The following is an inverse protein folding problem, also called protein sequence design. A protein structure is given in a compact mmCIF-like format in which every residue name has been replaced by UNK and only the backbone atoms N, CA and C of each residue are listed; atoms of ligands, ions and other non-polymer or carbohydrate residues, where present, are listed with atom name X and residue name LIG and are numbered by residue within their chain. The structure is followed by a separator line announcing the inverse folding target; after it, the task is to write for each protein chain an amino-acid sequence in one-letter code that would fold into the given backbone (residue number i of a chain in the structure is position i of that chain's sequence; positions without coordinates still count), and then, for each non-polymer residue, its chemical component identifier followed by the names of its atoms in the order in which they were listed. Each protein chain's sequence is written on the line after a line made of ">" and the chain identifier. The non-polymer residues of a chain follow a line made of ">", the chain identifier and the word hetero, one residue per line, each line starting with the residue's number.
data_IF_601993019291
#
_entry.id   IF_601993019291
#
_cell.length_a   1.000
_cell.length_b   1.000
_cell.length_c   1.000
_cell.angle_alpha   90.00
_cell.angle_beta   90.00
_cell.angle_gamma   90.00
#
_symmetry.space_group_name_H-M   'P 1'
#
loop_
_entity.id
_entity.type
_entity.pdbx_description
1 polymer ?
#
# COMPACT_ATOMS: atom_id res chain seq x y z
N UNK A 1 -19.68 -17.36 -55.49
CA UNK A 1 -19.50 -17.70 -53.74
C UNK A 1 -19.05 -19.51 -54.38
N UNK A 2 -17.41 -19.86 -53.70
CA UNK A 2 -17.13 -20.65 -54.14
C UNK A 2 -18.04 -22.27 -53.58
N UNK A 3 -17.68 -23.18 -54.64
CA UNK A 3 -18.94 -24.53 -54.56
C UNK A 3 -18.23 -24.89 -52.91
N UNK A 4 -17.28 -24.70 -52.16
CA UNK A 4 -17.21 -25.57 -50.97
C UNK A 4 -17.55 -24.40 -50.14
N UNK A 5 -17.61 -23.09 -50.05
CA UNK A 5 -18.71 -22.61 -49.03
C UNK A 5 -20.27 -22.86 -49.16
N UNK A 6 -20.75 -23.58 -50.41
CA UNK A 6 -22.01 -23.42 -50.46
C UNK A 6 -22.72 -24.51 -49.89
N UNK A 7 -21.49 -25.76 -50.18
CA UNK A 7 -21.30 -27.21 -49.33
C UNK A 7 -21.67 -27.23 -47.89
N UNK A 8 -20.31 -26.20 -47.58
CA UNK A 8 -20.43 -25.67 -46.23
C UNK A 8 -21.83 -24.95 -45.59
N UNK A 9 -22.71 -24.20 -46.19
CA UNK A 9 -23.53 -23.80 -45.55
C UNK A 9 -24.87 -24.66 -45.49
N UNK A 10 -24.95 -25.68 -47.02
CA UNK A 10 -26.00 -26.60 -47.11
C UNK A 10 -25.54 -27.44 -45.53
N UNK A 11 -24.56 -27.88 -45.82
CA UNK A 11 -24.34 -28.81 -44.63
C UNK A 11 -24.83 -28.75 -42.99
N UNK A 12 -24.30 -26.89 -42.58
CA UNK A 12 -24.70 -26.62 -41.47
C UNK A 12 -26.03 -26.21 -41.42
N UNK A 13 -26.85 -25.97 -42.42
CA UNK A 13 -28.67 -25.88 -42.68
C UNK A 13 -29.18 -27.15 -42.01
N UNK A 14 -28.55 -28.44 -43.30
CA UNK A 14 -29.14 -29.66 -42.95
C UNK A 14 -28.84 -30.10 -41.10
N UNK A 15 -27.92 -30.02 -40.55
CA UNK A 15 -27.39 -30.08 -39.19
C UNK A 15 -27.88 -28.80 -38.03
N UNK A 16 -28.77 -28.53 -38.19
CA UNK A 16 -28.89 -26.96 -37.55
C UNK A 16 -29.17 -26.89 -36.03
N UNK A 17 -29.53 -28.35 -35.36
CA UNK A 17 -29.49 -28.19 -33.80
C UNK A 17 -27.73 -28.55 -33.49
N UNK A 18 -26.86 -29.18 -34.22
CA UNK A 18 -25.64 -29.59 -33.73
C UNK A 18 -24.89 -27.94 -34.08
N UNK A 19 -24.86 -27.73 -35.26
CA UNK A 19 -24.35 -25.96 -35.36
C UNK A 19 -24.50 -25.16 -34.55
N UNK A 20 -25.86 -24.96 -34.27
CA UNK A 20 -26.31 -24.08 -32.62
C UNK A 20 -25.97 -24.78 -31.45
N UNK A 21 -25.87 -25.57 -31.43
CA UNK A 21 -25.30 -26.20 -29.57
C UNK A 21 -23.54 -25.59 -30.01
N UNK A 22 -22.68 -26.17 -31.18
CA UNK A 22 -21.16 -25.72 -31.53
C UNK A 22 -21.35 -23.96 -31.21
N UNK A 23 -22.07 -23.59 -31.67
CA UNK A 23 -22.04 -22.12 -32.29
C UNK A 23 -22.13 -21.31 -30.03
N UNK A 24 -22.93 -22.40 -29.37
CA UNK A 24 -23.09 -21.19 -28.24
C UNK A 24 -21.92 -22.02 -26.92
N UNK A 25 -21.44 -22.93 -27.83
CA UNK A 25 -20.19 -23.36 -27.28
C UNK A 25 -19.27 -22.69 -27.52
N UNK A 26 -19.20 -22.13 -28.38
CA UNK A 26 -17.92 -21.12 -28.85
C UNK A 26 -18.28 -19.75 -27.98
N UNK A 27 -19.31 -19.37 -28.02
CA UNK A 27 -19.70 -18.12 -27.80
C UNK A 27 -19.50 -17.90 -25.92
N UNK A 28 -20.24 -19.08 -25.47
CA UNK A 28 -19.92 -19.45 -24.09
C UNK A 28 -17.69 -19.48 -23.71
N UNK A 29 -17.46 -20.36 -24.77
CA UNK A 29 -16.13 -20.33 -24.22
C UNK A 29 -15.23 -19.14 -24.18
N UNK A 30 -15.38 -18.92 -25.41
CA UNK A 30 -14.63 -16.98 -25.57
C UNK A 30 -15.05 -16.17 -24.61
N UNK A 31 -16.69 -15.97 -24.29
CA UNK A 31 -16.93 -15.30 -22.83
C UNK A 31 -16.51 -15.45 -21.56
N UNK A 32 -16.44 -17.18 -21.47
CA UNK A 32 -15.52 -17.39 -20.58
C UNK A 32 -14.01 -16.91 -20.34
N UNK A 33 -12.98 -17.39 -21.35
CA UNK A 33 -11.95 -16.75 -21.23
C UNK A 33 -11.48 -14.88 -21.29
N UNK A 34 -12.81 -14.50 -21.85
CA UNK A 34 -12.65 -12.91 -21.88
C UNK A 34 -13.12 -12.45 -20.12
N UNK A 35 -14.05 -13.23 -19.83
CA UNK A 35 -14.73 -13.33 -18.42
C UNK A 35 -13.40 -12.72 -17.39
N UNK A 36 -12.77 -14.45 -17.60
CA UNK A 36 -11.52 -14.30 -16.29
C UNK A 36 -10.68 -13.15 -15.75
N UNK A 37 -10.39 -12.79 -17.90
CA UNK A 37 -9.13 -11.77 -17.88
C UNK A 37 -9.96 -10.51 -17.56
N UNK A 38 -10.79 -10.26 -17.44
CA UNK A 38 -11.48 -9.02 -16.61
C UNK A 38 -11.39 -8.89 -15.27
N UNK A 39 -12.11 -10.55 -14.84
CA UNK A 39 -12.29 -10.40 -13.31
C UNK A 39 -10.87 -10.14 -12.54
N UNK A 40 -9.54 -11.09 -13.24
CA UNK A 40 -8.07 -10.71 -12.63
C UNK A 40 -8.22 -9.26 -13.13
N UNK A 41 -7.76 -8.59 -13.80
CA UNK A 41 -7.39 -7.13 -13.95
C UNK A 41 -8.16 -6.31 -12.77
N UNK A 42 -9.47 -6.71 -12.61
CA UNK A 42 -10.59 -6.03 -11.78
C UNK A 42 -9.56 -6.15 -10.01
N UNK A 43 -9.43 -7.37 -9.96
CA UNK A 43 -8.77 -8.05 -8.58
C UNK A 43 -7.61 -7.11 -8.40
N UNK A 44 -6.47 -7.24 -9.58
CA UNK A 44 -5.60 -6.73 -9.27
C UNK A 44 -5.66 -5.33 -8.82
N UNK A 45 -6.20 -4.21 -9.62
CA UNK A 45 -6.66 -3.08 -9.62
C UNK A 45 -6.91 -2.74 -8.64
N UNK A 46 -8.20 -3.23 -7.79
CA UNK A 46 -8.41 -3.12 -6.37
C UNK A 46 -7.63 -3.63 -5.20
N UNK A 47 -6.55 -4.80 -5.26
CA UNK A 47 -5.44 -5.16 -4.43
C UNK A 47 -4.72 -3.67 -4.46
N UNK A 48 -4.31 -2.91 -5.75
CA UNK A 48 -3.15 -2.44 -5.86
C UNK A 48 -3.87 -0.95 -5.08
N UNK A 49 -5.09 -0.34 -4.89
CA UNK A 49 -5.62 0.40 -4.40
C UNK A 49 -5.71 0.29 -2.96
N UNK A 50 -5.66 -0.60 -2.65
CA UNK A 50 -5.72 -1.31 -1.33
C UNK A 50 -4.55 -0.99 -0.50
N UNK A 51 -3.65 -1.43 -1.42
CA UNK A 51 -2.42 -1.66 -0.66
C UNK A 51 -1.49 0.14 -0.90
N UNK A 52 -1.90 0.45 -2.02
CA UNK A 52 -1.52 1.73 -1.85
C UNK A 52 -2.34 2.51 -0.34
N UNK A 53 -3.84 2.64 -0.36
CA UNK A 53 -4.47 3.06 0.71
C UNK A 53 -3.83 2.76 2.23
N UNK A 54 -3.37 1.71 2.09
CA UNK A 54 -3.06 1.14 3.68
C UNK A 54 -1.32 1.24 4.05
N UNK A 55 -0.58 1.49 3.01
CA UNK A 55 0.94 0.83 3.15
C UNK A 55 1.44 2.49 1.94
N UNK A 56 0.97 3.04 1.08
CA UNK A 56 0.99 4.21 0.82
C UNK A 56 1.88 4.12 -0.95
N UNK A 57 1.81 5.08 -1.54
CA UNK A 57 2.86 4.49 -3.01
C UNK A 57 3.57 4.38 -2.82
N UNK A 58 4.74 4.64 -2.15
CA UNK A 58 6.18 4.48 -2.35
C UNK A 58 6.52 3.12 -1.91
N UNK A 59 7.92 2.92 -3.22
CA UNK A 59 8.33 1.35 -3.03
C UNK A 59 9.26 1.03 -1.76
N UNK A 60 9.98 2.06 -1.26
CA UNK A 60 11.04 1.98 0.03
C UNK A 60 10.71 3.07 0.67
N UNK A 61 11.48 3.07 1.79
CA UNK A 61 11.21 3.90 2.83
C UNK A 61 13.03 3.85 3.94
N UNK A 62 13.42 5.01 3.84
CA UNK A 62 14.89 5.15 4.07
C UNK A 62 14.27 5.57 5.62
N UNK A 63 14.97 5.17 6.63
CA UNK A 63 14.54 5.42 7.67
C UNK A 63 16.08 6.08 8.54
N UNK A 64 15.70 7.40 9.99
CA UNK A 64 16.56 7.84 10.04
C UNK A 64 17.92 8.57 9.03
N UNK A 65 17.17 8.96 8.16
CA UNK A 65 18.29 9.79 7.06
C UNK A 65 18.80 11.19 7.81
N UNK A 66 19.32 11.35 7.72
CA UNK A 66 20.19 12.78 7.98
C UNK A 66 19.68 13.62 7.29
N UNK A 67 19.38 15.07 7.64
CA UNK A 67 18.81 15.80 6.68
C UNK A 67 19.99 16.74 5.80
N UNK A 68 21.02 16.29 6.02
CA UNK A 68 22.38 16.57 5.39
C UNK A 68 22.32 16.13 3.65
N UNK A 69 22.44 14.62 3.90
CA UNK A 69 22.29 13.86 3.12
C UNK A 69 20.56 12.89 1.98
N UNK A 70 19.71 14.09 2.41
CA UNK A 70 18.46 14.10 1.60
C UNK A 70 18.80 14.11 0.13
N UNK A 71 19.75 15.33 -0.30
CA UNK A 71 20.02 15.53 -1.57
C UNK A 71 20.36 14.39 -2.59
N UNK A 72 20.90 13.42 -1.91
CA UNK A 72 21.22 11.64 -2.64
C UNK A 72 20.16 11.58 -3.07
N UNK A 73 19.11 11.37 -2.64
CA UNK A 73 18.14 10.95 -3.05
C UNK A 73 17.04 11.45 -3.37
N UNK A 74 16.77 12.84 -3.18
CA UNK A 74 15.72 13.80 -4.31
C UNK A 74 16.60 14.25 -5.61
N UNK A 75 17.95 14.03 -5.60
CA UNK A 75 18.45 14.69 -7.01
C UNK A 75 18.56 13.83 -7.78
N UNK A 76 18.81 12.37 -7.61
CA UNK A 76 18.18 11.17 -8.05
C UNK A 76 17.16 10.94 -9.49
N UNK A 77 18.01 11.25 -10.60
CA UNK A 77 16.91 11.11 -11.74
C UNK A 77 16.41 9.64 -11.86
N UNK A 78 16.63 8.18 -11.09
CA UNK A 78 15.82 7.41 -10.75
C UNK A 78 14.85 7.54 -10.02
N UNK A 79 14.62 8.58 -9.21
CA UNK A 79 13.50 8.61 -8.06
C UNK A 79 12.17 9.22 -8.98
N UNK A 80 10.94 9.16 -8.98
CA UNK A 80 9.89 9.41 -8.96
C UNK A 80 9.55 10.13 -8.64
N UNK A 81 8.91 9.94 -6.86
CA UNK A 81 8.64 10.83 -6.10
C UNK A 81 9.28 10.48 -4.51
N UNK A 82 9.28 11.67 -3.59
CA UNK A 82 9.55 11.29 -2.60
C UNK A 82 8.91 12.09 -1.52
N UNK A 83 9.14 11.72 -0.47
CA UNK A 83 8.20 12.05 0.74
C UNK A 83 8.78 12.05 2.21
N UNK A 84 8.72 12.66 2.94
CA UNK A 84 9.61 13.06 4.35
C UNK A 84 8.45 12.81 4.93
N UNK A 85 8.47 11.89 6.53
CA UNK A 85 7.64 11.56 7.28
C UNK A 85 8.87 11.27 8.60
N UNK A 86 8.03 12.05 9.52
CA UNK A 86 8.94 11.42 11.06
C UNK A 86 8.28 10.85 12.36
N UNK A 87 8.34 10.10 13.05
CA UNK A 87 7.41 9.97 14.50
C UNK A 87 8.26 11.27 15.46
N UNK A 88 7.14 12.21 15.79
CA UNK A 88 7.02 12.95 16.72
C UNK A 88 7.21 12.19 18.23
N UNK A 89 6.35 11.11 18.28
CA UNK A 89 6.49 10.92 19.62
C UNK A 89 4.83 10.08 20.06
N UNK A 90 4.70 9.61 21.13
CA UNK A 90 3.47 8.71 21.31
C UNK A 90 2.89 9.72 22.77
N UNK A 91 1.75 9.45 22.74
CA UNK A 91 1.04 10.26 24.47
C UNK A 91 0.22 9.26 24.55
N UNK A 92 0.04 9.26 25.90
CA UNK A 92 -1.04 8.42 26.66
C UNK A 92 -2.25 8.85 26.97
N UNK A 93 -3.32 8.45 26.47
CA UNK A 93 -4.31 9.28 26.71
C UNK A 93 -5.02 8.98 27.99
N UNK A 94 -6.04 10.01 28.55
CA UNK A 94 -5.67 9.79 30.38
C UNK A 94 -6.69 9.29 30.08
N UNK A 95 -8.33 9.33 29.31
CA UNK A 95 -9.50 8.57 29.42
C UNK A 95 -9.39 7.22 29.15
N UNK A 96 -8.09 6.52 28.86
CA UNK A 96 -8.18 5.24 29.00
C UNK A 96 -6.76 4.65 29.49
N UNK A 97 -6.79 3.23 30.20
CA UNK A 97 -5.73 3.16 30.45
C UNK A 97 -4.73 2.38 29.42
N UNK A 98 -5.43 1.79 28.35
CA UNK A 98 -4.23 1.16 27.30
C UNK A 98 -4.50 2.04 26.09
N UNK A 99 -5.20 3.10 25.95
CA UNK A 99 -4.80 4.18 24.62
C UNK A 99 -3.92 4.79 24.61
N UNK A 100 -3.12 4.47 23.54
CA UNK A 100 -1.84 4.81 23.31
C UNK A 100 -1.89 6.08 21.87
N UNK A 101 -1.69 7.07 21.48
CA UNK A 101 -1.85 8.04 20.16
C UNK A 101 -0.11 7.75 19.70
N UNK A 102 -0.24 7.54 18.27
CA UNK A 102 0.85 7.83 18.29
C UNK A 102 0.77 8.86 16.91
N UNK A 103 1.92 9.88 17.28
CA UNK A 103 1.22 11.29 16.15
C UNK A 103 2.77 11.33 15.37
N UNK A 104 2.42 10.95 14.12
CA UNK A 104 3.77 10.76 12.80
C UNK A 104 3.17 12.06 12.17
N UNK A 105 4.46 13.07 11.90
CA UNK A 105 4.55 13.85 10.93
C UNK A 105 4.43 13.78 9.64
N UNK A 106 4.29 14.41 9.01
CA UNK A 106 3.81 14.23 7.42
C UNK A 106 4.37 15.71 6.83
N UNK A 107 5.04 15.71 5.21
CA UNK A 107 5.42 16.26 4.90
C UNK A 107 4.24 16.52 3.69
N UNK A 108 4.33 17.48 2.77
CA UNK A 108 2.90 17.77 1.52
C UNK A 108 2.62 16.56 0.82
N UNK A 109 4.64 16.09 0.52
CA UNK A 109 4.34 14.73 -0.68
C UNK A 109 3.90 13.23 0.11
N UNK A 110 4.47 13.34 1.41
CA UNK A 110 3.61 12.32 2.21
C UNK A 110 2.08 12.27 2.53
N UNK A 111 1.58 13.33 2.66
CA UNK A 111 -0.06 13.50 2.93
C UNK A 111 -0.53 13.18 1.72
N UNK A 112 0.00 13.29 0.61
CA UNK A 112 -0.47 12.67 -1.10
C UNK A 112 -0.07 11.16 -1.26
N UNK A 113 0.61 10.89 -0.79
CA UNK A 113 1.88 9.36 -1.19
C UNK A 113 0.89 8.43 -0.40
N UNK A 114 0.40 8.62 0.98
CA UNK A 114 0.01 8.35 1.98
C UNK A 114 -1.68 7.76 2.17
N UNK A 115 -2.25 8.65 0.61
CA UNK A 115 -3.74 8.33 0.43
C UNK A 115 -4.40 8.13 1.81
N UNK A 116 -4.12 9.17 2.68
CA UNK A 116 -5.49 8.71 3.73
C UNK A 116 -6.52 9.31 3.73
N UNK A 117 -8.03 8.71 3.98
CA UNK A 117 -9.07 9.15 3.83
C UNK A 117 -9.41 10.35 4.65
N UNK A 118 -9.69 11.37 4.91
CA UNK A 118 -10.20 12.27 5.42
C UNK A 118 -11.65 11.89 5.59
N UNK A 119 -12.64 11.76 6.82
CA UNK A 119 -14.30 11.36 7.50
C UNK A 119 -14.53 12.92 7.08
N UNK A 120 -13.77 13.65 7.90
CA UNK A 120 -14.16 15.51 8.42
C UNK A 120 -13.20 16.19 8.06
N UNK A 121 -13.48 17.76 7.97
CA UNK A 121 -12.40 18.58 7.54
C UNK A 121 -11.16 18.15 6.51
N UNK A 122 -9.76 18.67 6.85
CA UNK A 122 -8.84 18.65 6.18
C UNK A 122 -7.69 18.08 6.95
N UNK A 123 -6.59 17.54 5.69
CA UNK A 123 -5.34 17.64 6.12
C UNK A 123 -4.74 18.61 6.79
N UNK A 124 -3.91 18.51 7.24
CA UNK A 124 -2.57 19.46 8.09
C UNK A 124 -1.98 20.39 6.68
N UNK A 125 -1.67 21.25 7.09
CA UNK A 125 -1.28 22.06 5.90
C UNK A 125 0.43 23.17 6.94
N UNK A 126 -0.15 23.40 8.30
CA UNK A 126 0.86 24.21 9.05
C UNK A 126 1.62 23.24 9.93
N UNK A 127 2.06 23.63 10.61
CA UNK A 127 2.95 22.96 11.80
C UNK A 127 2.42 23.62 12.85
N UNK A 128 1.57 22.57 14.26
CA UNK A 128 0.26 22.39 15.13
C UNK A 128 -0.62 22.44 14.50
N UNK A 129 -0.78 21.95 13.22
CA UNK A 129 -2.36 21.48 12.84
C UNK A 129 -1.88 19.63 13.19
N UNK A 130 -3.36 18.87 13.16
CA UNK A 130 -3.31 17.71 13.38
C UNK A 130 -4.91 16.74 12.93
N UNK A 131 -4.52 15.73 12.50
CA UNK A 131 -5.67 15.35 12.03
C UNK A 131 -5.34 13.48 13.23
N UNK A 132 -6.97 13.31 13.84
CA UNK A 132 -6.94 12.35 14.51
C UNK A 132 -7.95 11.41 13.94
N UNK A 133 -7.52 9.91 14.28
CA UNK A 133 -8.28 8.97 13.79
C UNK A 133 -9.56 8.79 14.28
N UNK A 134 -10.84 8.60 14.00
CA UNK A 134 -12.48 8.77 14.51
C UNK A 134 -12.05 7.94 15.60
N UNK A 135 -11.63 6.72 15.72
CA UNK A 135 -11.44 5.63 16.61
C UNK A 135 -11.04 6.60 18.47
N UNK A 136 -10.32 7.28 18.23
CA UNK A 136 -9.94 7.84 19.39
C UNK A 136 -10.59 9.18 19.61
N UNK A 137 -11.34 9.80 19.12
CA UNK A 137 -12.21 11.18 19.40
C UNK A 137 -12.73 11.17 20.87
N UNK A 138 -13.29 10.30 21.23
CA UNK A 138 -14.13 9.86 22.18
C UNK A 138 -13.35 9.80 23.37
N UNK A 139 -12.35 9.34 23.06
CA UNK A 139 -11.55 8.92 24.34
C UNK A 139 -10.49 10.02 24.85
N UNK A 140 -10.56 11.28 23.84
CA UNK A 140 -9.51 12.43 23.89
C UNK A 140 -10.52 13.58 24.88
N UNK A 141 -11.82 13.59 24.33
CA UNK A 141 -12.87 14.36 24.70
C UNK A 141 -14.02 13.95 23.52
N UNK A 142 -15.43 13.65 24.46
CA UNK A 142 -16.55 13.56 23.99
C UNK A 142 -17.44 15.00 23.07
N UNK A 143 -17.10 16.11 23.59
CA UNK A 143 -17.18 17.51 22.86
C UNK A 143 -16.32 17.49 22.04
N UNK A 144 -14.90 17.25 21.45
CA UNK A 144 -14.15 17.92 20.80
C UNK A 144 -14.39 17.64 19.38
N UNK A 145 -14.31 19.03 19.16
CA UNK A 145 -14.63 19.74 17.58
C UNK A 145 -13.68 19.69 16.59
N UNK A 146 -13.71 19.90 15.07
CA UNK A 146 -12.80 20.60 14.28
C UNK A 146 -12.42 22.10 14.68
N UNK A 147 -11.55 22.73 14.41
CA UNK A 147 -11.32 23.90 15.26
C UNK A 147 -10.60 24.16 16.47
N UNK A 148 -10.77 22.79 17.52
CA UNK A 148 -10.52 23.33 18.47
C UNK A 148 -8.88 22.77 18.60
N UNK A 149 -8.27 23.45 19.90
CA UNK A 149 -6.90 23.65 20.45
C UNK A 149 -6.87 22.04 21.59
N UNK A 150 -6.20 21.14 21.29
CA UNK A 150 -5.76 20.10 22.41
C UNK A 150 -4.59 20.10 22.88
N UNK A 151 -4.05 19.53 24.04
CA UNK A 151 -2.65 19.70 24.51
C UNK A 151 -2.62 18.30 25.06
N UNK A 152 -1.72 17.65 24.46
CA UNK A 152 -0.76 16.13 24.56
C UNK A 152 0.56 16.48 25.14
N UNK A 153 0.78 15.61 26.12
CA UNK A 153 1.96 15.24 26.77
C UNK A 153 2.84 13.93 25.50
N UNK A 154 3.86 14.27 24.84
CA UNK A 154 4.22 13.66 23.59
C UNK A 154 5.76 13.37 24.42
N UNK A 155 5.64 11.81 24.46
CA UNK A 155 7.03 11.19 24.67
C UNK A 155 8.01 10.29 23.73
N UNK A 156 9.31 9.74 23.92
CA UNK A 156 9.64 8.76 23.75
C UNK A 156 9.05 7.60 23.86
N UNK A 157 8.64 6.24 23.14
CA UNK A 157 8.52 5.23 23.63
C UNK A 157 9.74 4.16 23.71
N UNK A 158 9.91 3.75 24.74
CA UNK A 158 10.81 2.55 25.09
C UNK A 158 10.71 1.28 25.54
N UNK A 159 10.84 -0.04 25.02
CA UNK A 159 10.62 -1.19 25.07
C UNK A 159 11.57 -1.63 26.67
N UNK A 160 11.10 -2.58 27.42
CA UNK A 160 11.45 -2.96 28.65
C UNK A 160 12.84 -3.32 28.69
N UNK A 161 13.73 -3.06 28.27
CA UNK A 161 15.11 -3.40 28.12
C UNK A 161 15.71 -1.59 27.90
N UNK A 162 14.63 -0.74 27.79
CA UNK A 162 14.99 0.77 28.15
C UNK A 162 15.57 1.43 26.68
N UNK A 163 15.01 0.68 25.28
CA UNK A 163 15.32 0.93 24.32
C UNK A 163 14.70 1.94 23.41
N UNK A 164 15.00 2.92 22.97
CA UNK A 164 14.15 3.74 22.25
C UNK A 164 13.40 2.85 21.07
N UNK A 165 12.28 2.78 20.93
CA UNK A 165 11.41 2.04 20.15
C UNK A 165 10.75 3.46 18.90
N UNK A 166 10.05 2.82 18.15
CA UNK A 166 9.60 3.38 16.56
C UNK A 166 8.29 2.26 16.30
N UNK A 167 7.30 2.07 17.32
CA UNK A 167 6.15 1.12 16.78
C UNK A 167 5.05 1.13 16.67
N UNK A 168 3.48 0.36 16.02
CA UNK A 168 2.83 0.76 16.25
C UNK A 168 2.32 -0.67 17.15
N UNK A 169 3.19 -1.24 17.97
CA UNK A 169 2.25 -2.19 18.93
C UNK A 169 2.63 -1.62 20.06
N UNK A 170 2.06 -1.74 21.47
CA UNK A 170 2.41 -1.65 22.59
C UNK A 170 2.26 -2.74 23.56
N UNK A 171 4.10 -3.20 23.92
CA UNK A 171 3.29 -4.58 25.10
C UNK A 171 3.67 -4.41 26.17
N UNK A 172 3.39 -5.21 27.13
CA UNK A 172 3.96 -5.28 28.33
C UNK A 172 4.98 -4.83 28.54
N UNK A 173 5.59 -4.15 29.44
CA UNK A 173 6.43 -3.53 30.11
C UNK A 173 7.19 -2.37 29.16
N UNK A 174 6.47 -1.76 27.91
CA UNK A 174 6.74 -0.55 27.19
C UNK A 174 6.26 0.52 28.21
N UNK A 175 6.78 1.71 28.20
CA UNK A 175 6.82 3.01 28.80
C UNK A 175 6.90 4.36 27.77
N UNK A 176 6.14 5.21 27.86
CA UNK A 176 6.46 6.93 27.42
C UNK A 176 6.91 7.29 28.37
N UNK A 177 8.34 8.20 27.89
CA UNK A 177 9.20 8.90 28.52
C UNK A 177 9.70 10.21 28.05
N UNK A 178 10.35 11.20 28.92
CA UNK A 178 10.98 12.47 28.17
C UNK A 178 9.48 13.25 27.47
N UNK A 179 8.11 13.14 28.29
CA UNK A 179 6.76 13.83 28.03
C UNK A 179 7.36 15.18 27.78
N UNK A 180 6.70 16.07 26.75
CA UNK A 180 6.70 17.46 26.81
C UNK A 180 4.55 17.50 25.97
N UNK A 181 4.51 18.96 26.86
CA UNK A 181 3.21 19.14 26.13
C UNK A 181 3.16 19.99 25.25
N UNK A 182 2.27 19.62 24.33
CA UNK A 182 2.48 19.94 22.94
C UNK A 182 0.90 20.23 22.95
N UNK A 183 0.25 21.41 22.15
CA UNK A 183 -0.55 21.90 21.62
C UNK A 183 -0.62 21.89 19.95
N UNK A 184 -2.06 21.27 19.88
CA UNK A 184 -2.34 20.81 18.63
C UNK A 184 -3.44 21.44 18.20
N UNK A 185 -3.99 22.24 16.98
CA UNK A 185 -5.04 22.67 16.42
C UNK A 185 -5.78 21.60 15.72
N UNK A 186 -7.16 20.91 15.83
CA UNK A 186 -7.98 19.94 15.55
C UNK A 186 -8.25 20.06 14.38
N UNK A 187 -7.95 19.69 13.06
CA UNK A 187 -8.72 20.45 11.09
C UNK A 187 -9.03 19.64 10.67
N UNK A 188 -9.16 18.35 11.12
CA UNK A 188 -9.50 17.27 10.59
C UNK A 188 -9.69 15.53 11.57
N UNK A 189 -10.69 14.99 10.63
CA UNK A 189 -10.72 13.49 11.40
C UNK A 189 -10.64 12.57 10.14
N UNK A 190 -9.77 11.75 10.12
CA UNK A 190 -9.66 10.25 9.33
C UNK A 190 -10.37 9.08 9.70
N UNK A 191 -10.80 8.51 9.17
CA UNK A 191 -11.24 7.16 9.08
C UNK A 191 -10.07 6.37 9.57
N UNK A 192 -10.84 5.24 10.45
CA UNK A 192 -10.26 4.09 11.14
C UNK A 192 -9.20 3.74 10.30
N UNK A 193 -7.78 3.87 10.46
CA UNK A 193 -6.88 2.39 9.37
C UNK A 193 -6.98 1.16 10.07
N UNK A 194 -7.25 0.21 8.83
CA UNK A 194 -6.97 -1.25 9.41
C UNK A 194 -6.37 -1.51 10.34
N UNK A 195 -4.92 -1.14 10.00
CA UNK A 195 -3.76 -1.79 11.42
C UNK A 195 -4.45 -0.84 12.96
N UNK A 196 -5.38 -0.15 13.13
CA UNK A 196 -5.53 0.41 14.49
C UNK A 196 -6.64 -0.84 15.06
N UNK A 197 -6.80 -1.63 14.13
CA UNK A 197 -8.07 -2.78 15.00
C UNK A 197 -7.36 -3.63 15.93
N UNK A 198 -5.86 -3.86 15.36
CA UNK A 198 -4.88 -4.84 16.51
C UNK A 198 -4.32 -4.95 17.26
N UNK A 199 -3.76 -3.19 17.55
CA UNK A 199 -2.74 -3.27 17.97
C UNK A 199 -2.83 -2.12 19.14
N UNK A 200 -3.95 -1.55 19.48
CA UNK A 200 -4.23 -0.62 20.95
C UNK A 200 -3.31 0.49 20.47
N UNK A 201 -3.11 0.80 19.42
CA UNK A 201 -2.30 1.92 19.34
C UNK A 201 -3.29 2.96 18.01
N UNK A 202 -3.41 4.28 18.22
CA UNK A 202 -3.99 5.09 17.26
C UNK A 202 -3.49 5.66 16.67
N UNK A 203 -3.61 6.65 15.82
CA UNK A 203 -2.80 7.23 15.15
C UNK A 203 -3.67 8.67 14.62
N UNK A 204 -2.58 9.83 14.88
CA UNK A 204 -2.40 11.13 14.57
C UNK A 204 -1.64 11.73 13.50
N UNK A 205 -1.92 12.37 12.51
CA UNK A 205 -0.91 13.24 11.88
C UNK A 205 -0.69 14.13 12.45
N UNK A 206 0.59 14.81 11.99
CA UNK A 206 0.21 16.36 12.25
C UNK A 206 1.45 16.81 10.88
N UNK A 207 1.35 17.80 10.75
CA UNK A 207 2.55 18.60 9.30
C UNK A 207 3.69 18.70 9.71
N UNK A 208 4.47 18.67 8.98
CA UNK A 208 5.84 19.76 9.33
C UNK A 208 6.43 20.18 8.02
N UNK A 209 7.40 20.80 8.30
CA UNK A 209 7.92 21.08 6.94
C UNK A 209 9.48 21.14 6.80
N UNK A 210 9.62 20.03 5.96
CA UNK A 210 11.09 19.15 6.24
C UNK A 210 12.40 19.80 5.71
N UNK A 211 12.21 21.39 5.18
CA UNK A 211 13.17 22.48 5.19
C UNK A 211 14.03 23.23 6.53
N UNK A 212 12.60 22.72 7.90
CA UNK A 212 12.91 23.58 8.71
C UNK A 212 14.08 22.36 10.06
N UNK A 213 14.90 22.54 10.84
CA UNK A 213 15.60 22.49 11.15
C UNK A 213 16.54 21.44 11.15
N UNK A 214 17.68 21.47 10.30
CA UNK A 214 18.88 20.61 9.86
C UNK A 214 19.67 19.70 10.72
N UNK A 215 19.47 19.65 11.68
CA UNK A 215 19.96 18.86 12.22
C UNK A 215 19.67 17.46 12.89
N UNK A 216 18.43 17.10 12.28
CA UNK A 216 17.88 16.07 12.77
C UNK A 216 17.21 15.10 11.95
N UNK A 217 17.07 13.35 12.16
CA UNK A 217 17.07 12.58 11.42
C UNK A 217 15.54 12.90 10.52
N UNK A 218 14.81 12.17 9.45
CA UNK A 218 13.77 12.34 8.84
C UNK A 218 14.06 10.92 8.64
N UNK A 219 12.91 10.14 7.93
CA UNK A 219 12.31 8.92 7.16
C UNK A 219 11.85 10.08 5.78
N UNK A 220 12.57 9.08 5.10
CA UNK A 220 11.99 9.45 3.36
C UNK A 220 11.88 8.08 2.82
N UNK A 221 10.67 8.44 2.17
CA UNK A 221 9.73 7.40 1.35
C UNK A 221 9.96 7.71 -0.24
N UNK A 222 10.21 6.70 -0.94
CA UNK A 222 10.63 6.94 -2.56
C UNK A 222 9.69 5.91 -3.52
N UNK A 223 9.18 6.56 -4.37
CA UNK A 223 9.23 5.61 -5.53
C UNK A 223 9.94 5.99 -6.82
N UNK A 224 10.25 4.54 -6.89
CA UNK A 224 11.35 4.95 -8.23
C UNK A 224 10.40 4.89 -9.30
N UNK A 225 10.96 5.17 -10.67
CA UNK A 225 10.16 5.16 -11.91
C UNK A 225 10.32 3.87 -12.42
N UNK A 226 10.98 2.84 -12.14
CA UNK A 226 10.89 1.21 -12.61
C UNK A 226 10.89 0.70 -11.59
N UNK A 227 9.51 0.68 -10.84
CA UNK A 227 9.80 -0.54 -9.77
C UNK A 227 10.78 -1.71 -9.43
N UNK A 228 11.11 -2.45 -10.57
CA UNK A 228 11.75 -3.74 -10.77
C UNK A 228 13.33 -3.04 -10.08
N UNK A 229 14.13 -1.94 -10.43
CA UNK A 229 15.59 -1.77 -9.53
C UNK A 229 15.40 -1.14 -8.55
N UNK A 230 14.25 -1.18 -7.89
CA UNK A 230 14.15 -0.53 -6.29
C UNK A 230 15.15 -0.69 -5.58
N UNK A 231 15.59 -2.15 -5.45
CA UNK A 231 16.79 -2.94 -5.09
C UNK A 231 18.00 -2.49 -4.99
N UNK A 232 17.94 -2.41 -6.28
CA UNK A 232 19.32 -1.52 -6.81
C UNK A 232 19.57 -0.38 -6.59
N UNK A 233 18.63 0.66 -7.08
CA UNK A 233 18.87 1.66 -6.46
C UNK A 233 18.53 2.28 -5.22
N UNK A 234 18.21 1.76 -4.53
CA UNK A 234 18.16 1.34 -2.78
C UNK A 234 19.28 1.26 -2.22
N UNK A 235 19.91 0.16 -2.91
CA UNK A 235 21.69 -0.06 -2.66
C UNK A 235 22.62 1.04 -3.09
N UNK A 236 22.50 1.58 -3.98
CA UNK A 236 22.96 2.85 -4.57
C UNK A 236 23.04 4.38 -3.75
N UNK A 237 21.80 4.04 -2.88
CA UNK A 237 21.28 5.77 -1.99
C UNK A 237 21.85 5.06 -1.02
N UNK A 238 21.48 4.04 -0.31
CA UNK A 238 21.74 3.97 1.25
C UNK A 238 23.14 4.03 1.44
N UNK A 239 24.38 3.70 0.29
CA UNK A 239 25.65 3.62 0.37
C UNK A 239 25.97 5.28 0.78
N UNK A 240 25.20 5.99 0.20
CA UNK A 240 25.73 7.16 0.02
C UNK A 240 25.12 8.11 1.23
N UNK A 241 23.82 7.86 1.76
CA UNK A 241 22.90 8.20 3.28
C UNK A 241 23.58 7.71 4.91
N UNK A 242 24.51 6.75 4.40
CA UNK A 242 24.72 5.89 5.84
C UNK A 242 26.04 5.45 5.68
N UNK A 243 26.65 6.08 5.03
CA UNK A 243 28.48 5.96 4.62
C UNK A 243 29.28 5.42 5.83
N UNK A 244 28.74 5.59 7.05
CA UNK A 244 29.14 5.93 8.21
C UNK A 244 28.72 4.88 9.32
N UNK A 245 27.99 3.64 8.67
CA UNK A 245 27.06 2.47 9.66
C UNK A 245 27.52 1.05 9.29
N UNK A 246 27.44 0.32 9.77
CA UNK A 246 27.70 -0.90 9.40
C UNK A 246 26.55 -1.69 8.40
N UNK A 247 27.29 -2.73 7.45
CA UNK A 247 26.06 -3.22 6.52
C UNK A 247 24.55 -3.26 7.20
N UNK A 248 25.10 -4.61 8.46
CA UNK A 248 23.61 -5.05 8.95
C UNK A 248 22.45 -4.11 9.78
N UNK A 249 23.23 -2.73 10.26
CA UNK A 249 22.90 -1.76 10.92
C UNK A 249 21.40 -0.78 9.41
N UNK A 250 22.60 -1.01 8.59
CA UNK A 250 21.51 -0.41 7.38
C UNK A 250 20.55 -1.44 6.76
N UNK A 251 20.61 -2.59 6.69
CA UNK A 251 19.48 -3.28 6.51
C UNK A 251 18.27 -2.94 7.10
N UNK A 252 18.63 -2.79 8.44
CA UNK A 252 16.91 -2.91 9.85
C UNK A 252 16.63 -1.07 9.09
N UNK A 253 17.40 -0.14 8.40
CA UNK A 253 16.67 1.11 7.99
C UNK A 253 16.20 1.40 6.88
N UNK A 254 16.17 0.29 6.19
CA UNK A 254 15.50 -0.06 4.88
C UNK A 254 14.23 -0.59 4.52
N UNK A 255 12.96 -0.06 5.11
CA UNK A 255 11.72 -0.95 4.34
C UNK A 255 11.32 -0.82 3.42
N UNK A 256 11.22 -1.85 2.53
CA UNK A 256 10.52 -1.91 1.40
C UNK A 256 9.01 -2.20 1.44
N UNK A 257 8.02 -1.22 0.64
CA UNK A 257 6.74 -2.04 0.61
C UNK A 257 6.66 -2.79 -0.39
N UNK A 258 6.66 -3.90 0.30
CA UNK A 258 7.04 -5.50 -0.58
C UNK A 258 5.29 -6.24 -1.07
N UNK A 259 4.29 -5.34 -0.56
CA UNK A 259 3.18 -5.62 -1.01
C UNK A 259 2.72 -5.06 -2.23
N UNK A 260 3.26 -3.33 -2.54
CA UNK A 260 3.31 -2.77 -3.42
C UNK A 260 4.24 -3.66 -4.64
N UNK A 261 5.67 -3.49 -4.32
CA UNK A 261 6.50 -4.59 -5.26
C UNK A 261 6.13 -5.95 -5.75
N UNK A 262 5.28 -6.37 -5.18
CA UNK A 262 4.61 -7.66 -5.69
C UNK A 262 3.72 -7.61 -6.45
N UNK A 263 2.82 -6.70 -6.18
CA UNK A 263 1.76 -6.31 -6.95
C UNK A 263 2.60 -5.87 -8.53
N UNK A 264 4.00 -5.50 -8.34
CA UNK A 264 3.92 -4.62 -9.52
C UNK A 264 4.73 -5.99 -10.68
N UNK A 265 5.02 -6.81 -10.00
CA UNK A 265 5.79 -7.82 -10.18
C UNK A 265 7.76 -7.69 -10.11
N UNK A 266 7.61 -7.05 -9.11
CA UNK A 266 9.50 -6.15 -8.54
C UNK A 266 9.84 -6.79 -7.50
N UNK A 267 8.68 -7.44 -6.95
CA UNK A 267 9.55 -7.71 -5.49
C UNK A 267 10.27 -9.43 -5.22
N UNK A 268 11.78 -9.08 -4.52
CA UNK A 268 12.53 -10.32 -3.89
C UNK A 268 11.70 -11.39 -4.59
N UNK A 269 10.75 -11.45 -3.55
CA UNK A 269 9.89 -12.99 -3.36
C UNK A 269 8.95 -13.17 -4.23
N UNK A 270 9.08 -13.06 -5.55
CA UNK A 270 8.53 -13.30 -6.77
C UNK A 270 7.31 -14.73 -6.90
N UNK A 271 7.94 -16.28 -5.66
CA UNK A 271 7.14 -17.02 -5.71
C UNK A 271 5.68 -16.67 -6.12
N UNK A 272 4.43 -16.24 -5.06
CA UNK A 272 3.53 -15.73 -5.06
C UNK A 272 2.77 -15.23 -6.70
N UNK A 273 3.68 -14.11 -6.72
CA UNK A 273 2.53 -13.89 -8.21
C UNK A 273 3.14 -15.03 -9.37
N UNK A 274 3.82 -15.35 -9.40
CA UNK A 274 4.47 -16.96 -10.48
C UNK A 274 3.07 -17.85 -10.06
N UNK A 275 2.80 -17.96 -8.59
CA UNK A 275 1.92 -19.04 -8.84
C UNK A 275 0.57 -18.89 -9.00
N UNK A 276 -0.35 -17.38 -9.21
CA UNK A 276 -1.46 -16.78 -9.60
C UNK A 276 -1.72 -16.60 -10.67
N UNK A 277 -0.79 -16.51 -11.17
CA UNK A 277 0.22 -16.55 -12.94
C UNK A 277 -0.18 -18.05 -13.49
N UNK A 278 0.33 -18.75 -12.86
CA UNK A 278 0.19 -20.56 -12.91
C UNK A 278 -1.35 -20.46 -13.14
N UNK A 279 -1.67 -20.23 -12.03
CA UNK A 279 -3.35 -20.35 -11.58
C UNK A 279 -4.22 -20.24 -13.15
N UNK A 280 -3.60 -19.05 -13.83
CA UNK A 280 -4.34 -18.55 -14.58
C UNK A 280 -4.70 -19.37 -15.91
N UNK A 281 -3.40 -19.61 -16.15
CA UNK A 281 -3.27 -20.12 -17.25
C UNK A 281 -3.11 -21.15 -17.44
N UNK A 282 -3.54 -22.18 -16.23
CA UNK A 282 -4.24 -23.54 -16.00
C UNK A 282 -5.45 -23.48 -16.00
N UNK A 283 -5.96 -22.59 -15.82
CA UNK A 283 -7.83 -22.52 -15.85
C UNK A 283 -8.05 -22.37 -17.16
N UNK A 284 -7.23 -20.92 -18.26
CA UNK A 284 -7.38 -20.87 -19.36
C UNK A 284 -6.82 -21.84 -20.32
N UNK A 285 -6.19 -22.80 -20.36
CA UNK A 285 -5.82 -23.75 -21.28
C UNK A 285 -6.88 -25.30 -20.72
N UNK A 286 -7.39 -25.02 -19.53
CA UNK A 286 -8.69 -25.88 -19.43
C UNK A 286 -9.69 -25.89 -20.65
N UNK A 287 -10.26 -24.43 -20.38
CA UNK A 287 -10.97 -23.87 -21.04
C UNK A 287 -11.11 -23.88 -22.68
N UNK A 288 -9.76 -24.05 -22.54
CA UNK A 288 -9.15 -24.13 -24.47
C UNK A 288 -9.49 -25.58 -24.86
N UNK A 289 -9.28 -26.53 -23.86
CA UNK A 289 -9.23 -28.20 -24.20
C UNK A 289 -11.05 -28.18 -23.99
N UNK A 290 -11.57 -27.62 -23.04
CA UNK A 290 -13.02 -27.94 -22.94
C UNK A 290 -13.96 -27.46 -24.28
N UNK A 291 -13.30 -26.49 -24.69
CA UNK A 291 -13.82 -26.28 -26.37
C UNK A 291 -13.26 -26.89 -27.14
N UNK A 292 -12.02 -27.32 -27.45
CA UNK A 292 -12.02 -27.83 -28.42
C UNK A 292 -13.16 -29.11 -28.56
N UNK A 293 -12.40 -29.89 -27.16
CA UNK A 293 -13.76 -31.29 -27.10
C UNK A 293 -15.25 -31.03 -27.41
N UNK A 294 -15.66 -29.86 -26.86
CA UNK A 294 -17.54 -29.70 -27.24
C UNK A 294 -17.18 -29.55 -28.60
N UNK A 295 -16.19 -28.85 -29.71
CA UNK A 295 -16.72 -28.72 -30.92
C UNK A 295 -15.86 -30.06 -31.77
N UNK A 296 -14.83 -30.87 -31.21
CA UNK A 296 -14.75 -31.97 -31.53
C UNK A 296 -15.83 -33.31 -31.59
N UNK A 297 -16.28 -33.14 -30.37
CA UNK A 297 -17.75 -34.12 -29.99
C UNK A 297 -18.66 -33.58 -30.84
N UNK A 298 -18.84 -32.17 -31.69
CA UNK A 298 -19.60 -32.05 -32.18
C UNK A 298 -19.72 -32.29 -33.96
N UNK A 299 -19.00 -32.47 -34.08
CA UNK A 299 -17.96 -33.07 -35.06
C UNK A 299 -18.04 -34.34 -35.43
N UNK A 300 -17.66 -35.27 -34.39
CA UNK A 300 -17.56 -36.61 -34.76
C UNK A 300 -18.68 -37.80 -34.48
N UNK A 301 -19.51 -37.10 -33.88
CA UNK A 301 -20.78 -37.42 -34.25
C UNK A 301 -21.76 -37.74 -35.43
N UNK A 302 -20.83 -37.28 -36.44
CA UNK A 302 -21.47 -36.87 -37.69
C UNK A 302 -21.11 -37.49 -38.76
N UNK A 303 -20.24 -38.12 -38.27
CA UNK A 303 -19.49 -39.73 -39.04
C UNK A 303 -20.49 -40.79 -38.89
#
# INVERSE_FOLDING_TARGET
>A
MNLYTLLTIRYLKQNKRRTIVTIIGIILSTALICGIGNIFESFMDYQMRETIKNDGSFHVTFYDVNRKNVEYVTKSAEIEKHAFTKQLGYSKLENSENAILSIKQYDKNAINGYKVSIKEGRFPAKEGEIVLSESIINLIDDKLKIGDKITLKVGDMFDSSKKKIDSMTFHEGDYIANEKDRTFKVVGIIEKPGFERYNGIATAKAYFNPMNNYNDTINESVAVRNPKDVYKISNKISTNIYSSKDNEAVSDMIKYNEHLLRLQGASKYSNINNSIKSIIIAVTILVIICTIATVYNSFSISI
#
